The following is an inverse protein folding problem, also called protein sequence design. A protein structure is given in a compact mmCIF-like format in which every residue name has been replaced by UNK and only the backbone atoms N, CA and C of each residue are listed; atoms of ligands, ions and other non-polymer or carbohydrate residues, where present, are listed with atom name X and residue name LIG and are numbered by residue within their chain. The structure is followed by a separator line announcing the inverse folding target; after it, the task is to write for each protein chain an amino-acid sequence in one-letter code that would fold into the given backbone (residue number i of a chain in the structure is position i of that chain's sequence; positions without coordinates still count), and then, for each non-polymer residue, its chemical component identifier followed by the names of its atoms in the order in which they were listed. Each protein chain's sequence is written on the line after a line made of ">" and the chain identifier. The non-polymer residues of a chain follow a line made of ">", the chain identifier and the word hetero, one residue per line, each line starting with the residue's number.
data_IF_609996824258
#
_entry.id   IF_609996824258
#
_cell.length_a   1.000
_cell.length_b   1.000
_cell.length_c   1.000
_cell.angle_alpha   90.00
_cell.angle_beta   90.00
_cell.angle_gamma   90.00
#
_symmetry.space_group_name_H-M   'P 1'
#
loop_
_entity.id
_entity.type
_entity.pdbx_description
1 polymer ?
#
# COMPACT_ATOMS: atom_id res chain seq x y z
N UNK A 1 28.51 5.84 -10.92
CA UNK A 1 27.92 4.34 -10.90
C UNK A 1 27.30 4.40 -9.33
N UNK A 2 27.30 5.19 -8.29
CA UNK A 2 26.77 5.70 -6.98
C UNK A 2 25.39 5.90 -7.39
N UNK A 3 25.19 7.10 -8.39
CA UNK A 3 23.75 7.50 -8.64
C UNK A 3 22.41 6.47 -9.35
N UNK A 4 23.32 5.47 -9.96
CA UNK A 4 22.75 4.54 -10.54
C UNK A 4 22.28 3.54 -9.48
N UNK A 5 22.97 2.92 -8.68
CA UNK A 5 22.22 2.14 -7.90
C UNK A 5 21.09 2.81 -6.78
N UNK A 6 21.54 4.02 -6.61
CA UNK A 6 20.71 4.61 -5.82
C UNK A 6 19.00 4.59 -5.79
N UNK A 7 19.33 4.74 -7.44
CA UNK A 7 17.70 4.94 -7.99
C UNK A 7 17.63 3.71 -8.37
N UNK A 8 18.14 2.37 -8.54
CA UNK A 8 17.48 1.53 -8.81
C UNK A 8 17.16 0.54 -7.40
N UNK A 9 18.07 1.07 -6.21
CA UNK A 9 17.44 0.95 -4.74
C UNK A 9 15.77 1.69 -4.45
N UNK A 10 15.92 2.73 -5.10
CA UNK A 10 14.85 3.42 -4.47
C UNK A 10 13.26 3.04 -5.36
N UNK A 11 13.88 2.64 -6.77
CA UNK A 11 12.60 2.10 -7.67
C UNK A 11 12.28 0.63 -6.92
N UNK A 12 12.95 0.17 -6.60
CA UNK A 12 12.53 -1.45 -6.18
C UNK A 12 12.22 -1.13 -4.69
N UNK A 13 12.55 -0.18 -3.52
CA UNK A 13 11.59 -0.11 -2.80
C UNK A 13 10.13 0.01 -2.91
N UNK A 14 10.08 1.39 -3.85
CA UNK A 14 8.52 1.40 -4.70
C UNK A 14 7.58 0.82 -5.27
N UNK A 15 8.68 -0.38 -5.61
CA UNK A 15 7.77 -1.05 -6.38
C UNK A 15 7.38 -2.02 -5.42
N UNK A 16 7.90 -3.26 -4.70
CA UNK A 16 7.99 -3.34 -3.62
C UNK A 16 6.86 -3.13 -2.56
N UNK A 17 6.30 -1.76 -2.43
CA UNK A 17 5.63 -0.67 -2.09
C UNK A 17 4.12 -1.04 -2.67
N UNK A 18 3.95 -0.56 -3.91
CA UNK A 18 2.95 -0.53 -4.41
C UNK A 18 2.30 -2.08 -4.38
N UNK A 19 2.96 -3.29 -4.57
CA UNK A 19 2.89 -4.66 -4.97
C UNK A 19 2.43 -5.04 -3.45
N UNK A 20 3.25 -4.98 -2.33
CA UNK A 20 2.96 -5.24 -1.16
C UNK A 20 1.39 -4.43 -0.41
N UNK A 21 1.46 -3.27 -0.80
CA UNK A 21 -0.17 -2.60 -0.67
C UNK A 21 -1.01 -3.38 -1.11
N UNK A 22 -0.89 -3.17 -2.45
CA UNK A 22 -1.64 -3.67 -2.99
C UNK A 22 -2.49 -5.58 -2.76
N UNK A 23 -1.52 -5.90 -2.28
CA UNK A 23 -1.61 -7.63 -1.89
C UNK A 23 -2.90 -7.10 -0.50
N UNK A 24 -1.87 -6.05 0.24
CA UNK A 24 -2.87 -5.94 1.52
C UNK A 24 -3.85 -5.15 1.66
N UNK A 25 -4.25 -4.57 0.50
CA UNK A 25 -5.48 -3.99 0.00
C UNK A 25 -6.40 -5.09 -0.35
N UNK A 26 -6.30 -5.80 -0.99
CA UNK A 26 -6.99 -6.95 -1.87
C UNK A 26 -7.61 -7.81 -0.68
N UNK A 27 -6.90 -8.57 0.46
CA UNK A 27 -7.21 -9.49 1.01
C UNK A 27 -8.07 -8.50 1.99
N UNK A 28 -7.92 -7.39 1.89
CA UNK A 28 -8.95 -6.29 3.14
C UNK A 28 -10.45 -6.50 2.67
N UNK A 29 -9.89 -6.31 1.38
CA UNK A 29 -11.23 -6.04 0.71
C UNK A 29 -11.81 -7.05 0.59
N UNK A 30 -11.62 -8.37 0.28
CA UNK A 30 -11.96 -9.80 -0.05
C UNK A 30 -12.76 -9.76 1.48
N UNK A 31 -12.18 -9.34 2.99
CA UNK A 31 -12.81 -10.05 4.24
C UNK A 31 -13.68 -9.12 4.59
N UNK A 32 -13.57 -7.73 3.78
CA UNK A 32 -14.42 -6.84 4.04
C UNK A 32 -16.02 -7.58 3.64
N UNK A 33 -15.74 -7.83 2.24
CA UNK A 33 -16.65 -8.37 1.73
C UNK A 33 -17.53 -9.72 2.27
N UNK A 34 -16.61 -10.30 2.64
CA UNK A 34 -17.15 -11.91 3.32
C UNK A 34 -18.00 -11.26 4.63
N UNK A 35 -17.34 -10.32 5.13
CA UNK A 35 -17.74 -10.04 6.60
C UNK A 35 -19.31 -9.34 6.44
N UNK A 36 -19.70 -9.14 5.15
CA UNK A 36 -21.02 -7.58 4.97
C UNK A 36 -21.13 -6.78 5.60
N UNK A 37 -19.69 -6.23 5.90
CA UNK A 37 -19.59 -4.83 6.23
C UNK A 37 -19.88 -3.64 5.11
N UNK A 38 -20.01 -4.38 3.95
CA UNK A 38 -20.83 -3.46 2.30
C UNK A 38 -22.11 -3.56 2.54
N UNK A 39 -22.92 -3.60 3.62
CA UNK A 39 -24.48 -3.42 3.79
C UNK A 39 -25.10 -4.88 2.93
N UNK A 40 -26.36 -4.79 2.68
CA UNK A 40 -27.36 -5.45 2.42
C UNK A 40 -26.78 -5.61 0.29
N UNK A 41 -25.71 -6.63 0.32
CA UNK A 41 -25.54 -6.62 -1.65
C UNK A 41 -26.22 -7.76 -2.02
N UNK A 42 -27.47 -7.27 -2.69
CA UNK A 42 -28.14 -8.02 -3.87
C UNK A 42 -27.35 -8.73 -4.84
N UNK A 43 -27.79 -10.35 -5.08
CA UNK A 43 -27.04 -10.35 -6.27
C UNK A 43 -25.46 -10.22 -6.78
N UNK A 44 -24.61 -10.43 -5.81
CA UNK A 44 -23.24 -10.55 -5.94
C UNK A 44 -22.72 -8.81 -6.23
N UNK A 45 -23.23 -7.85 -6.19
CA UNK A 45 -22.99 -6.65 -5.95
C UNK A 45 -21.66 -5.99 -4.80
N UNK A 46 -21.70 -6.99 -4.00
CA UNK A 46 -21.03 -6.54 -3.59
C UNK A 46 -19.30 -6.99 -2.76
N UNK A 47 -18.65 -8.08 -4.58
CA UNK A 47 -17.63 -8.18 -5.09
C UNK A 47 -17.10 -6.90 -5.84
N UNK A 48 -18.34 -6.86 -6.51
CA UNK A 48 -18.39 -5.49 -7.40
C UNK A 48 -17.86 -4.36 -6.32
N UNK A 49 -18.75 -3.62 -5.25
CA UNK A 49 -18.33 -2.78 -4.43
C UNK A 49 -17.06 -2.76 -3.60
N UNK A 50 -16.43 -3.70 -3.40
CA UNK A 50 -15.43 -4.37 -2.48
C UNK A 50 -14.03 -4.40 -3.52
N UNK A 51 -14.03 -4.59 -5.23
CA UNK A 51 -13.10 -4.52 -6.27
C UNK A 51 -13.43 -3.15 -6.54
N UNK A 52 -13.86 -1.89 -7.14
CA UNK A 52 -14.13 -1.18 -7.80
C UNK A 52 -13.73 0.43 -6.49
N UNK A 53 -14.77 0.11 -5.43
CA UNK A 53 -14.91 1.67 -4.10
C UNK A 53 -14.00 0.90 -3.12
N UNK A 54 -13.85 0.00 -2.73
CA UNK A 54 -13.02 -0.56 -1.78
C UNK A 54 -11.39 -0.70 -1.67
N UNK A 55 -11.19 -1.37 -2.84
CA UNK A 55 -10.19 -1.38 -3.24
C UNK A 55 -9.51 -0.66 -3.34
N UNK A 56 -9.09 0.06 -4.78
CA UNK A 56 -8.71 1.15 -4.77
C UNK A 56 -8.73 2.58 -3.69
N UNK A 57 -9.10 2.63 -3.09
CA UNK A 57 -9.30 3.67 -1.63
C UNK A 57 -8.16 3.07 -0.54
N UNK A 58 -8.72 1.42 0.09
CA UNK A 58 -8.04 0.97 0.41
C UNK A 58 -6.44 0.84 0.14
N UNK A 59 -5.78 0.44 -1.23
CA UNK A 59 -4.61 0.56 -1.78
C UNK A 59 -4.06 2.21 -1.54
N UNK A 60 -4.74 3.10 -1.57
CA UNK A 60 -4.12 3.97 -1.78
C UNK A 60 -3.79 4.18 -0.83
N UNK A 61 -4.86 4.62 0.68
CA UNK A 61 -4.05 4.52 2.27
C UNK A 61 -3.36 3.84 2.43
N UNK A 62 -3.37 2.55 2.31
CA UNK A 62 -2.27 2.01 2.55
C UNK A 62 -1.04 1.80 1.92
N UNK A 63 -0.74 2.24 0.41
CA UNK A 63 0.71 3.03 -0.37
C UNK A 63 0.64 4.38 0.65
N UNK A 64 0.10 5.17 0.59
CA UNK A 64 0.31 6.53 1.23
C UNK A 64 1.18 6.50 2.57
N UNK A 65 0.78 5.14 3.57
CA UNK A 65 1.40 5.10 4.64
C UNK A 65 2.44 4.38 4.84
N UNK A 66 2.73 3.60 3.68
CA UNK A 66 3.63 2.69 3.46
C UNK A 66 4.76 4.01 2.66
N UNK A 67 4.51 4.92 1.90
CA UNK A 67 5.64 5.70 1.54
C UNK A 67 5.88 6.43 2.62
N UNK A 68 4.98 6.96 3.62
CA UNK A 68 5.17 7.94 4.94
C UNK A 68 5.99 7.34 5.81
N UNK A 69 6.11 6.04 6.00
CA UNK A 69 6.63 5.28 6.50
C UNK A 69 8.19 4.99 5.83
N UNK A 70 8.31 5.25 5.01
CA UNK A 70 9.46 5.02 4.07
C UNK A 70 10.33 6.11 4.25
N UNK A 71 9.44 7.61 4.36
CA UNK A 71 9.97 8.73 4.66
C UNK A 71 10.59 8.77 5.90
N UNK A 72 9.64 8.52 6.90
CA UNK A 72 10.12 8.57 8.32
C UNK A 72 11.50 7.89 8.55
N UNK A 73 11.84 6.70 8.08
CA UNK A 73 12.56 5.68 8.35
C UNK A 73 13.86 6.01 7.17
N UNK A 74 13.56 6.81 6.35
CA UNK A 74 14.42 7.35 5.58
C UNK A 74 15.33 8.69 5.82
N UNK A 75 14.77 9.08 6.83
CA UNK A 75 14.51 10.54 7.97
C UNK A 75 15.77 10.28 8.92
N UNK A 76 15.87 8.51 9.42
CA UNK A 76 16.90 8.12 10.44
C UNK A 76 18.07 8.08 9.96
N UNK A 77 18.40 7.39 8.88
CA UNK A 77 20.26 7.57 8.70
C UNK A 77 20.99 8.71 8.84
N UNK A 78 20.88 10.02 8.85
CA UNK A 78 21.39 11.07 8.40
C UNK A 78 22.19 11.91 9.53
N UNK A 79 21.25 11.35 11.03
CA UNK A 79 21.73 11.49 11.75
C UNK A 79 22.60 10.78 12.79
N UNK A 80 23.52 10.01 12.50
CA UNK A 80 24.44 9.44 12.96
C UNK A 80 25.83 9.86 12.02
N UNK A 81 26.08 11.23 11.58
CA UNK A 81 27.20 11.32 10.97
C UNK A 81 28.39 12.68 12.11
N UNK A 82 27.58 13.11 13.10
CA UNK A 82 28.74 13.45 13.84
C UNK A 82 28.03 13.39 15.32
N UNK A 83 28.98 12.85 15.66
CA UNK A 83 29.41 13.00 17.40
C UNK A 83 30.95 11.65 17.77
#
# INVERSE_FOLDING_TARGET
>A
MIGAMRLLINISLFILGAVGSGICAFLLSAALADSGFLGSCFEGNCAYAALFMVLPVTWFVLFALYVMALLIWRRKPFRNGRL
#
